data_IF_258926034378
#
_entry.id   IF_258926034378
#
_cell.length_a   1.000
_cell.length_b   1.000
_cell.length_c   1.000
_cell.angle_alpha   90.00
_cell.angle_beta   90.00
_cell.angle_gamma   90.00
#
_symmetry.space_group_name_H-M   'P 1'
#
loop_
_entity.id
_entity.type
_entity.pdbx_description
1 polymer ?
#
# COMPACT_ATOMS: atom_id res chain seq x y z
N UNK A 1 31.78 -6.53 -16.45
CA UNK A 1 31.20 -5.88 -17.20
C UNK A 1 30.19 -6.78 -18.12
N UNK A 2 29.01 -7.37 -17.81
CA UNK A 2 27.97 -7.78 -18.67
C UNK A 2 26.82 -6.82 -18.71
N UNK A 3 26.50 -6.82 -20.39
CA UNK A 3 25.93 -5.76 -20.48
C UNK A 3 24.33 -5.64 -20.79
N UNK A 4 23.65 -4.65 -19.86
CA UNK A 4 22.48 -4.34 -19.30
C UNK A 4 21.80 -4.19 -20.80
N UNK A 5 20.99 -4.99 -21.47
CA UNK A 5 20.16 -5.12 -22.38
C UNK A 5 18.88 -3.80 -21.66
N UNK A 6 18.64 -3.53 -22.52
CA UNK A 6 18.26 -1.70 -22.48
C UNK A 6 16.34 -2.57 -22.09
N UNK A 7 16.31 -3.28 -21.09
CA UNK A 7 14.93 -3.78 -20.77
C UNK A 7 13.50 -2.44 -21.44
N UNK A 8 12.91 -2.82 -21.57
CA UNK A 8 12.01 -1.76 -22.78
C UNK A 8 11.07 -1.24 -21.73
N UNK A 9 11.25 0.09 -21.34
CA UNK A 9 10.11 0.72 -20.75
C UNK A 9 8.98 1.28 -20.87
N UNK A 10 8.15 0.59 -20.21
CA UNK A 10 6.33 0.91 -20.59
C UNK A 10 6.20 2.04 -19.81
N UNK A 11 4.74 2.89 -20.34
CA UNK A 11 4.45 4.05 -19.52
C UNK A 11 3.53 4.00 -18.92
N UNK A 12 3.39 4.92 -18.11
CA UNK A 12 2.38 4.61 -16.80
C UNK A 12 1.06 4.95 -17.48
N UNK A 13 0.80 5.51 -18.59
CA UNK A 13 -0.29 5.42 -19.79
C UNK A 13 -1.50 3.97 -20.26
N UNK A 14 0.11 3.66 -20.31
CA UNK A 14 -0.10 2.10 -20.72
C UNK A 14 -0.28 1.21 -19.80
N UNK A 15 0.41 1.24 -19.05
CA UNK A 15 -0.10 0.45 -17.88
C UNK A 15 -1.50 0.58 -17.11
N UNK A 16 -1.72 2.15 -17.51
CA UNK A 16 -3.14 2.50 -16.64
C UNK A 16 -4.16 1.38 -17.19
N UNK A 17 -4.21 1.77 -19.28
CA UNK A 17 -4.86 1.32 -19.61
C UNK A 17 -4.82 0.24 -19.72
N UNK A 18 -3.56 -0.96 -19.72
CA UNK A 18 -3.80 -2.52 -19.94
C UNK A 18 -4.26 -3.24 -18.39
N UNK A 19 -3.81 -2.32 -17.17
CA UNK A 19 -4.64 -3.05 -15.84
C UNK A 19 -5.98 -3.06 -16.33
N UNK A 20 -6.65 -1.80 -16.32
CA UNK A 20 -7.65 -2.26 -16.16
C UNK A 20 -8.94 -2.72 -17.71
N UNK A 21 -8.17 -2.42 -18.56
CA UNK A 21 -8.73 -3.79 -19.53
C UNK A 21 -8.59 -5.31 -19.08
N UNK A 22 -7.38 -5.64 -18.57
CA UNK A 22 -7.82 -6.89 -17.66
C UNK A 22 -8.23 -7.25 -16.93
N UNK A 23 -8.64 -5.88 -15.51
CA UNK A 23 -9.47 -6.50 -14.57
C UNK A 23 -11.08 -6.33 -15.27
N UNK A 24 -11.30 -5.75 -16.14
CA UNK A 24 -12.77 -5.73 -16.34
C UNK A 24 -12.83 -6.68 -17.32
N UNK A 25 -12.26 -7.24 -17.65
CA UNK A 25 -12.26 -9.02 -18.59
C UNK A 25 -12.01 -9.37 -17.99
N UNK A 26 -12.09 -9.65 -16.93
CA UNK A 26 -12.27 -10.97 -15.77
C UNK A 26 -13.57 -10.64 -15.33
N UNK A 27 -14.27 -9.66 -15.50
CA UNK A 27 -16.03 -9.59 -15.24
C UNK A 27 -15.74 -8.35 -14.29
N UNK A 28 -15.44 -7.70 -13.67
CA UNK A 28 -15.12 -6.19 -12.57
C UNK A 28 -16.04 -5.74 -13.11
N UNK A 29 -16.53 -5.16 -12.33
CA UNK A 29 -17.45 -3.49 -12.86
C UNK A 29 -16.29 -2.55 -12.98
N UNK A 30 -16.94 -1.43 -13.50
CA UNK A 30 -16.35 -0.07 -14.05
C UNK A 30 -15.24 0.40 -12.42
N UNK A 31 -16.42 0.94 -11.35
CA UNK A 31 -15.52 1.13 -10.23
C UNK A 31 -14.09 0.86 -9.38
N UNK A 32 -14.53 -1.44 -9.97
CA UNK A 32 -13.95 -1.75 -9.03
C UNK A 32 -12.39 -1.83 -9.84
N UNK A 33 -12.55 -1.64 -11.11
CA UNK A 33 -11.27 -1.54 -12.02
C UNK A 33 -10.59 -0.71 -12.27
N UNK A 34 -11.47 0.34 -12.73
CA UNK A 34 -10.93 1.95 -11.72
C UNK A 34 -9.66 1.89 -10.13
N UNK A 35 -10.40 1.76 -9.13
CA UNK A 35 -9.93 1.72 -8.07
C UNK A 35 -8.42 0.71 -7.88
N UNK A 36 -8.77 -0.41 -8.34
CA UNK A 36 -7.69 -1.26 -8.21
C UNK A 36 -6.38 -0.97 -9.23
N UNK A 37 -7.02 -0.84 -10.76
CA UNK A 37 -5.86 0.34 -10.98
C UNK A 37 -4.85 1.32 -10.52
N UNK A 38 -5.79 2.56 -9.92
CA UNK A 38 -5.24 3.76 -9.18
C UNK A 38 -4.60 3.43 -8.09
N UNK A 39 -4.53 1.90 -7.92
CA UNK A 39 -3.86 1.94 -6.42
C UNK A 39 -2.60 1.42 -6.86
N UNK A 40 -2.69 0.45 -7.79
CA UNK A 40 -1.24 -0.21 -8.59
C UNK A 40 -0.51 0.88 -9.12
N UNK A 41 -1.25 1.75 -9.78
CA UNK A 41 -0.42 2.77 -10.42
C UNK A 41 0.06 3.88 -9.26
N UNK A 42 -0.42 3.93 -7.99
CA UNK A 42 0.15 4.92 -6.96
C UNK A 42 1.22 3.62 -6.74
N UNK A 43 1.41 2.70 -6.46
CA UNK A 43 2.24 1.94 -6.53
C UNK A 43 3.68 2.08 -7.14
N UNK A 44 3.30 1.54 -8.93
CA UNK A 44 3.92 1.88 -9.63
C UNK A 44 4.79 3.03 -9.97
N UNK A 45 4.04 4.35 -9.77
CA UNK A 45 4.54 5.75 -9.79
C UNK A 45 5.12 6.28 -9.11
N UNK A 46 5.30 5.49 -7.97
CA UNK A 46 6.13 5.96 -6.46
C UNK A 46 7.27 5.34 -6.08
N UNK A 47 7.34 4.10 -7.15
CA UNK A 47 8.37 2.92 -6.98
C UNK A 47 8.12 2.24 -5.77
N UNK A 48 7.22 1.77 -5.22
CA UNK A 48 7.20 0.93 -4.39
C UNK A 48 6.26 -0.29 -5.35
N UNK A 49 6.92 -1.07 -5.84
CA UNK A 49 6.48 -2.13 -6.90
C UNK A 49 6.11 -3.12 -6.45
N UNK A 50 6.82 -3.44 -4.65
CA UNK A 50 6.33 -4.43 -4.01
C UNK A 50 4.28 -4.25 -4.09
N UNK A 51 3.71 -3.25 -4.24
CA UNK A 51 2.46 -3.08 -4.31
C UNK A 51 1.66 -2.39 -5.56
N UNK A 52 2.84 -2.23 -6.76
CA UNK A 52 2.36 -2.01 -8.05
C UNK A 52 1.90 -2.96 -9.13
N UNK A 53 1.94 -2.80 -10.02
CA UNK A 53 0.88 -3.57 -11.72
C UNK A 53 1.19 -5.24 -10.99
N UNK A 54 2.78 -5.19 -11.19
CA UNK A 54 2.76 -6.72 -10.38
C UNK A 54 1.50 -7.30 -9.62
N UNK A 55 1.10 -7.06 -8.98
CA UNK A 55 -0.12 -7.12 -8.54
C UNK A 55 -1.62 -7.61 -9.26
N UNK A 56 -1.60 -7.27 -10.27
CA UNK A 56 -2.44 -7.32 -11.43
C UNK A 56 -2.89 -9.15 -11.36
N UNK A 57 -1.73 -9.65 -11.99
CA UNK A 57 -2.09 -11.05 -12.21
C UNK A 57 -2.99 -11.77 -10.49
N UNK A 58 -2.46 -11.30 -9.27
CA UNK A 58 -3.17 -11.65 -8.59
C UNK A 58 -4.36 -11.51 -8.17
N UNK A 59 -5.12 -9.84 -8.57
CA UNK A 59 -6.47 -9.66 -8.37
C UNK A 59 -6.94 -10.28 -9.36
N UNK A 60 -6.75 -10.50 -10.52
CA UNK A 60 -7.19 -10.94 -11.54
C UNK A 60 -7.41 -12.64 -11.35
N UNK A 61 -6.66 -13.40 -10.62
CA UNK A 61 -6.82 -14.69 -9.75
C UNK A 61 -8.30 -14.08 -8.76
N UNK A 62 -8.05 -13.36 -8.53
CA UNK A 62 -8.73 -13.12 -6.70
C UNK A 62 -10.69 -12.93 -6.66
N UNK A 63 -10.43 -12.30 -8.89
CA UNK A 63 -11.88 -11.84 -9.46
C UNK A 63 -12.14 -12.98 -9.57
N UNK A 64 -11.32 -13.79 -10.64
CA UNK A 64 -11.94 -14.66 -11.16
C UNK A 64 -11.82 -16.12 -10.63
N UNK A 65 -11.39 -16.19 -9.38
CA UNK A 65 -11.60 -17.18 -8.86
C UNK A 65 -12.99 -17.22 -7.53
N UNK A 66 -13.29 -15.55 -7.32
CA UNK A 66 -14.51 -15.57 -6.36
C UNK A 66 -14.19 -15.07 -5.14
N UNK A 67 -12.86 -15.15 -4.83
CA UNK A 67 -12.47 -14.38 -3.62
C UNK A 67 -12.88 -12.90 -3.15
N UNK A 68 -13.00 -11.97 -4.26
CA UNK A 68 -13.00 -11.13 -4.84
C UNK A 68 -14.19 -10.81 -5.62
N UNK A 69 -14.99 -9.95 -5.13
CA UNK A 69 -16.23 -9.75 -5.34
C UNK A 69 -16.10 -8.64 -6.90
N UNK A 70 -16.53 -9.18 -7.98
CA UNK A 70 -16.33 -8.07 -9.19
C UNK A 70 -17.35 -7.02 -9.24
N UNK A 71 -18.74 -6.71 -8.35
CA UNK A 71 -19.44 -6.09 -8.69
C UNK A 71 -20.10 -5.43 -7.58
N UNK A 72 -19.47 -5.39 -5.90
CA UNK A 72 -19.45 -4.86 -4.68
C UNK A 72 -20.08 -4.15 -4.67
N UNK A 73 -21.52 -4.36 -3.72
CA UNK A 73 -22.23 -3.16 -3.28
C UNK A 73 -21.71 -2.61 -2.16
N UNK A 74 -20.70 -1.50 -2.06
CA UNK A 74 -20.63 -0.83 -0.77
C UNK A 74 -21.16 -0.09 -0.22
N UNK A 75 -21.68 -0.26 1.10
CA UNK A 75 -22.69 0.64 1.59
C UNK A 75 -22.26 0.89 3.33
N UNK A 76 -23.37 1.84 3.62
CA UNK A 76 -22.47 2.35 4.72
C UNK A 76 -23.53 1.70 5.77
N UNK A 77 -22.85 0.94 6.71
CA UNK A 77 -23.83 0.17 7.79
C UNK A 77 -24.65 0.81 8.50
N UNK A 78 -24.06 1.97 8.70
CA UNK A 78 -24.11 2.69 10.22
C UNK A 78 -23.14 3.91 10.09
N UNK A 79 -23.52 4.93 11.31
CA UNK A 79 -22.53 5.78 11.64
C UNK A 79 -23.48 6.39 12.49
N UNK A 80 -22.70 7.61 13.71
CA UNK A 80 -23.19 9.19 14.45
C UNK A 80 -22.09 10.06 14.43
N UNK A 81 -22.46 11.28 14.14
CA UNK A 81 -21.67 12.31 14.34
C UNK A 81 -20.76 12.14 13.31
N UNK A 82 -19.21 11.86 13.34
CA UNK A 82 -18.05 12.38 12.68
C UNK A 82 -17.80 10.97 12.09
N UNK A 83 -18.27 9.67 12.69
CA UNK A 83 -17.80 8.21 12.32
C UNK A 83 -18.93 7.50 11.32
N UNK A 84 -18.59 6.97 10.63
CA UNK A 84 -19.37 5.58 9.40
C UNK A 84 -18.41 4.39 9.79
N UNK A 85 -19.39 3.07 9.47
CA UNK A 85 -18.90 1.98 9.36
C UNK A 85 -19.47 1.85 7.85
N UNK A 86 -18.41 1.32 6.78
CA UNK A 86 -18.78 0.94 5.09
C UNK A 86 -18.37 -0.85 5.35
N UNK A 87 -19.71 -1.62 4.89
CA UNK A 87 -19.57 -2.61 4.32
C UNK A 87 -18.75 -2.77 2.85
N UNK A 88 -17.58 -3.68 2.55
CA UNK A 88 -17.32 -3.65 1.16
C UNK A 88 -17.91 -4.47 0.23
N UNK A 89 -18.35 -5.66 1.10
CA UNK A 89 -19.32 -6.51 0.06
C UNK A 89 -18.23 -7.88 -0.63
N UNK A 90 -16.99 -7.66 0.44
CA UNK A 90 -15.87 -8.82 -0.05
C UNK A 90 -15.42 -8.36 -1.45
N UNK A 91 -15.49 -7.14 -1.95
CA UNK A 91 -14.86 -6.44 -3.02
C UNK A 91 -13.16 -6.14 -2.84
N UNK A 92 -12.79 -5.91 -4.23
CA UNK A 92 -11.40 -4.94 -3.87
C UNK A 92 -11.22 -3.72 -2.82
N UNK A 93 -10.39 -4.33 -2.18
CA UNK A 93 -9.53 -3.10 -0.65
C UNK A 93 -9.94 -1.92 -1.90
N UNK A 94 -9.12 -1.68 -2.60
CA UNK A 94 -8.92 -0.47 -3.20
C UNK A 94 -10.01 0.31 -3.44
N UNK A 95 -11.31 -0.34 -3.82
CA UNK A 95 -12.57 0.51 -3.92
C UNK A 95 -13.06 1.12 -2.38
N UNK A 96 -13.08 -0.59 -1.44
CA UNK A 96 -13.79 0.07 -0.21
C UNK A 96 -12.92 1.35 0.32
N UNK A 97 -11.44 1.07 0.14
CA UNK A 97 -10.65 2.27 0.73
C UNK A 97 -10.47 3.84 -0.27
N UNK A 98 -10.98 3.83 -1.13
CA UNK A 98 -10.70 5.05 -1.79
C UNK A 98 -12.24 5.74 -1.61
N UNK A 99 -13.13 4.79 -1.57
CA UNK A 99 -15.19 5.38 -0.87
C UNK A 99 -14.47 5.53 0.76
N UNK A 100 -14.19 4.95 0.77
CA UNK A 100 -14.22 5.41 2.90
C UNK A 100 -13.14 6.54 3.32
N UNK A 101 -12.13 6.72 2.66
CA UNK A 101 -11.42 7.77 2.83
C UNK A 101 -12.44 9.38 1.85
N UNK A 102 -12.99 9.08 0.73
CA UNK A 102 -13.83 9.67 0.23
C UNK A 102 -15.15 10.43 1.41
N UNK A 103 -15.68 9.75 1.98
CA UNK A 103 -16.43 10.01 3.16
C UNK A 103 -16.15 10.10 4.52
N UNK A 104 -14.52 10.13 4.67
CA UNK A 104 -14.12 10.48 5.87
C UNK A 104 -13.66 11.67 5.51
N UNK A 105 -13.42 12.38 4.48
CA UNK A 105 -13.50 14.09 4.10
C UNK A 105 -14.69 14.67 4.41
N UNK A 106 -15.38 13.95 3.72
CA UNK A 106 -16.71 14.50 3.79
C UNK A 106 -17.34 15.03 4.89
N UNK A 107 -16.90 13.93 5.76
CA UNK A 107 -17.24 14.02 7.36
C UNK A 107 -16.64 14.92 8.16
N UNK A 108 -14.69 14.91 7.82
CA UNK A 108 -13.75 16.27 8.46
C UNK A 108 -14.49 17.51 7.50
N UNK A 109 -15.07 17.54 6.76
CA UNK A 109 -15.55 19.17 6.30
C UNK A 109 -16.80 19.35 7.31
N UNK A 110 -17.33 18.70 7.61
CA UNK A 110 -18.42 19.27 8.71
C UNK A 110 -18.29 18.94 9.85
N UNK A 111 -17.57 18.36 10.48
CA UNK A 111 -16.86 18.33 12.17
C UNK A 111 -15.57 18.13 12.46
N UNK A 112 -14.75 18.59 11.65
CA UNK A 112 -12.96 18.81 11.55
C UNK A 112 -13.02 17.36 11.72
N UNK A 113 -13.22 16.51 11.59
CA UNK A 113 -12.45 14.75 11.49
C UNK A 113 -13.56 14.02 10.94
N UNK A 114 -13.34 13.02 9.98
CA UNK A 114 -13.91 12.28 10.02
C UNK A 114 -13.48 10.53 9.98
N UNK A 115 -13.66 9.57 10.51
CA UNK A 115 -13.63 8.01 10.76
C UNK A 115 -14.24 6.82 10.22
N UNK A 116 -13.43 6.21 9.00
CA UNK A 116 -14.78 5.43 8.50
C UNK A 116 -13.66 4.16 8.93
N UNK A 117 -14.64 2.97 9.54
CA UNK A 117 -14.61 1.95 9.53
C UNK A 117 -15.03 0.74 8.32
N UNK A 118 -13.72 0.08 8.31
CA UNK A 118 -14.24 -0.74 7.00
C UNK A 118 -14.46 -1.78 7.46
N UNK A 119 -15.42 -3.27 6.86
CA UNK A 119 -15.60 -4.50 6.96
C UNK A 119 -15.74 -5.08 5.58
N UNK A 120 -15.38 -6.56 5.31
CA UNK A 120 -15.64 -7.43 4.51
C UNK A 120 -14.67 -6.81 3.26
N UNK A 121 -13.49 -6.50 3.85
CA UNK A 121 -12.60 -6.00 2.56
C UNK A 121 -11.62 -6.85 2.58
N UNK A 122 -10.74 -6.80 0.70
CA UNK A 122 -9.30 -7.68 0.72
C UNK A 122 -7.87 -7.01 0.83
N UNK A 123 -7.32 -7.62 0.29
CA UNK A 123 -5.83 -6.68 -0.12
C UNK A 123 -6.24 -5.19 -0.88
N UNK A 124 -5.98 -4.29 -0.58
CA UNK A 124 -5.84 -2.62 -1.05
C UNK A 124 -4.67 -2.22 -1.53
N UNK A 125 -3.78 -2.77 -1.54
CA UNK A 125 -2.49 -2.58 -2.49
C UNK A 125 -1.54 -1.57 -1.51
N UNK A 126 -1.08 -0.12 -1.99
CA UNK A 126 0.13 0.84 -1.25
C UNK A 126 -0.94 1.57 0.30
N UNK A 127 -1.11 1.81 1.45
CA UNK A 127 -1.28 2.39 2.14
C UNK A 127 -2.07 3.96 1.74
N UNK A 128 -0.66 4.35 1.31
CA UNK A 128 -0.52 6.03 0.71
C UNK A 128 -1.34 6.23 -0.43
N UNK A 129 -2.17 5.16 -1.47
CA UNK A 129 -3.10 5.69 -2.01
C UNK A 129 -3.77 6.28 -1.48
N UNK A 130 -4.24 6.18 -0.93
CA UNK A 130 -5.19 6.91 0.19
C UNK A 130 -5.74 7.86 0.99
N UNK A 131 -4.55 7.90 1.90
CA UNK A 131 -3.70 8.97 3.05
C UNK A 131 -3.34 10.42 1.38
N UNK A 132 -2.70 9.58 1.14
CA UNK A 132 -2.64 11.05 -0.36
C UNK A 132 -4.06 11.39 -0.86
N UNK A 133 -5.32 10.83 -0.98
CA UNK A 133 -6.19 11.75 -1.83
C UNK A 133 -6.91 12.58 -0.90
N UNK A 134 -6.74 12.73 0.58
CA UNK A 134 -7.01 13.18 1.62
C UNK A 134 -6.24 14.45 1.65
N UNK A 135 -5.08 14.22 1.26
CA UNK A 135 -3.93 15.64 1.38
C UNK A 135 -4.01 16.16 0.78
N UNK A 136 -4.62 15.49 -0.59
CA UNK A 136 -4.83 16.04 -2.03
C UNK A 136 -5.64 16.93 -1.79
N UNK A 137 -6.50 16.98 -1.32
CA UNK A 137 -7.92 17.96 -0.83
C UNK A 137 -7.76 18.65 0.59
N UNK A 138 -6.69 18.94 1.03
CA UNK A 138 -6.32 20.02 1.72
C UNK A 138 -6.64 19.26 3.60
N UNK A 139 -6.75 17.49 3.19
CA UNK A 139 -6.75 17.00 4.54
C UNK A 139 -6.04 16.56 5.36
N UNK A 140 -5.42 15.98 6.37
CA UNK A 140 -5.01 15.56 6.93
C UNK A 140 -4.82 13.86 6.52
N UNK A 141 -5.15 12.96 5.95
CA UNK A 141 -5.57 11.57 5.59
C UNK A 141 -4.63 10.51 6.43
N UNK A 142 -4.81 9.30 7.39
CA UNK A 142 -4.61 8.18 7.61
C UNK A 142 -5.14 7.06 6.94
N UNK A 143 -4.39 6.39 6.79
CA UNK A 143 -4.64 4.82 6.43
C UNK A 143 -4.15 3.73 7.01
N UNK A 144 -4.74 2.57 7.28
CA UNK A 144 -4.52 0.96 7.92
C UNK A 144 -5.48 0.09 7.62
N UNK A 145 -4.51 -0.81 7.52
CA UNK A 145 -5.32 -2.13 8.02
C UNK A 145 -4.34 -3.89 8.37
N UNK A 146 -4.66 -4.69 8.22
CA UNK A 146 -4.04 -5.61 8.46
C UNK A 146 -3.86 -6.72 7.36
N UNK A 147 -3.10 -7.69 8.20
CA UNK A 147 -2.73 -8.93 6.35
C UNK A 147 -2.81 -10.30 7.36
N UNK A 148 -2.54 -11.35 6.81
CA UNK A 148 -2.42 -12.41 7.36
C UNK A 148 -1.03 -12.43 8.24
N UNK A 149 -0.93 -13.06 9.14
CA UNK A 149 -0.01 -13.52 10.03
C UNK A 149 1.76 -13.88 9.87
N UNK A 150 2.64 -12.56 9.31
CA UNK A 150 3.80 -12.87 9.09
C UNK A 150 4.40 -12.23 9.94
N UNK A 151 4.53 -11.43 10.79
CA UNK A 151 5.36 -10.41 11.80
C UNK A 151 5.77 -11.10 12.58
N UNK A 152 6.86 -11.71 13.65
CA UNK A 152 6.81 -11.80 14.80
C UNK A 152 6.36 -10.56 16.14
N UNK A 153 6.34 -11.29 17.53
CA UNK A 153 6.30 -10.59 18.47
C UNK A 153 7.62 -9.93 18.30
N UNK A 154 8.05 -8.99 19.58
CA UNK A 154 9.45 -8.64 19.91
C UNK A 154 9.52 -10.09 21.17
N UNK A 155 10.95 -10.50 21.13
CA UNK A 155 11.48 -12.26 21.65
C UNK A 155 10.49 -12.99 21.23
N UNK A 156 9.00 -12.89 20.09
CA UNK A 156 8.67 -13.84 19.61
C UNK A 156 8.78 -14.97 18.63
N UNK A 157 8.80 -16.43 18.94
CA UNK A 157 8.95 -17.08 17.65
C UNK A 157 8.21 -17.56 17.01
N UNK A 158 7.29 -16.66 16.72
CA UNK A 158 5.70 -17.65 15.73
C UNK A 158 5.09 -16.31 14.94
N UNK A 159 5.03 -16.37 13.94
CA UNK A 159 3.97 -14.93 12.90
C UNK A 159 3.07 -15.05 13.87
N UNK A 160 2.86 -13.75 13.86
CA UNK A 160 1.83 -12.91 14.92
C UNK A 160 0.88 -11.85 14.45
N UNK A 161 1.28 -10.45 13.59
CA UNK A 161 1.26 -9.77 12.93
C UNK A 161 0.92 -9.89 11.24
N UNK A 162 0.12 -9.01 11.10
CA UNK A 162 0.47 -8.85 9.50
C UNK A 162 1.40 -8.09 9.41
N UNK A 163 2.37 -7.22 8.31
CA UNK A 163 2.91 -6.49 7.78
C UNK A 163 2.09 -4.75 8.19
N UNK A 164 0.85 -4.98 8.56
CA UNK A 164 -0.06 -3.54 9.31
C UNK A 164 0.46 -2.50 8.83
N UNK A 165 0.51 -2.09 7.81
CA UNK A 165 1.05 -0.58 7.54
C UNK A 165 0.27 0.40 8.34
N UNK A 166 1.12 1.68 8.18
CA UNK A 166 0.69 2.71 8.33
C UNK A 166 0.61 4.09 7.73
N UNK A 167 0.09 4.77 7.24
CA UNK A 167 0.38 5.56 5.99
C UNK A 167 -0.82 7.09 6.56
N UNK A 168 0.21 7.82 6.18
CA UNK A 168 -0.46 9.29 6.69
C UNK A 168 0.17 10.26 5.88
N UNK A 169 -0.89 11.02 5.04
CA UNK A 169 -0.80 12.66 4.38
C UNK A 169 -0.97 13.40 4.88
N UNK A 170 0.07 14.54 4.68
CA UNK A 170 -0.34 15.46 5.22
C UNK A 170 -0.29 16.93 4.35
N UNK A 171 -0.99 17.57 3.74
CA UNK A 171 -1.25 18.86 2.77
C UNK A 171 0.62 19.73 3.05
N UNK A 172 0.60 19.94 1.81
CA UNK A 172 1.88 20.83 1.99
C UNK A 172 2.11 21.97 0.61
N UNK A 173 1.83 22.98 1.13
CA UNK A 173 1.47 24.27 0.22
C UNK A 173 2.46 24.72 -0.78
N UNK A 174 1.90 24.67 -1.89
CA UNK A 174 3.16 24.77 -3.11
C UNK A 174 4.02 23.71 -3.35
N UNK A 175 3.62 22.36 -2.94
CA UNK A 175 4.50 21.42 -3.10
C UNK A 175 3.42 19.67 -2.87
N UNK A 176 4.48 18.64 -2.93
CA UNK A 176 3.85 17.67 -3.05
C UNK A 176 3.67 17.55 -1.57
N UNK A 177 2.74 16.92 -1.16
CA UNK A 177 1.84 16.47 0.13
C UNK A 177 3.17 15.82 1.37
N UNK A 178 3.68 15.69 2.18
CA UNK A 178 4.05 14.77 3.21
C UNK A 178 3.81 13.70 2.89
N UNK A 179 4.41 12.45 2.80
CA UNK A 179 3.06 11.31 2.93
C UNK A 179 4.34 10.28 3.39
N UNK A 180 3.75 9.48 4.88
CA UNK A 180 4.39 8.46 4.94
C UNK A 180 3.68 7.27 4.66
N UNK A 181 4.01 5.97 3.78
CA UNK A 181 3.35 4.68 4.08
C UNK A 181 4.43 3.56 4.05
N UNK A 182 4.21 3.09 5.71
CA UNK A 182 5.28 2.21 5.76
C UNK A 182 4.53 1.11 6.35
N UNK A 183 5.25 -0.35 5.99
CA UNK A 183 5.19 -1.49 7.04
C UNK A 183 5.51 -0.88 8.38
N UNK A 184 4.64 -1.44 9.47
CA UNK A 184 5.32 -2.13 10.91
C UNK A 184 6.65 -2.90 11.06
N UNK A 185 6.67 -3.63 10.17
CA UNK A 185 8.11 -4.71 10.00
C UNK A 185 9.26 -3.98 9.74
N UNK A 186 10.37 -3.94 10.16
CA UNK A 186 11.52 -3.47 9.53
C UNK A 186 11.65 -3.63 7.79
N UNK A 187 10.71 -4.37 7.05
CA UNK A 187 10.87 -4.53 5.81
C UNK A 187 9.59 -5.42 5.40
N UNK A 188 9.23 -5.08 4.60
CA UNK A 188 8.21 -6.01 3.83
C UNK A 188 8.47 -7.21 2.94
N UNK A 189 7.71 -7.88 2.98
CA UNK A 189 7.95 -9.42 3.03
C UNK A 189 8.73 -9.78 1.36
N UNK A 190 7.81 -8.71 0.86
CA UNK A 190 8.91 -9.07 -0.41
C UNK A 190 9.90 -8.83 -0.66
N UNK A 191 10.15 -8.26 -0.01
CA UNK A 191 12.43 -7.95 0.16
C UNK A 191 13.15 -9.52 0.41
N UNK A 192 12.42 -9.94 1.22
CA UNK A 192 12.94 -11.27 1.92
C UNK A 192 12.89 -11.99 0.45
N UNK A 193 11.84 -12.17 -0.44
CA UNK A 193 11.62 -12.84 -1.60
C UNK A 193 12.48 -12.49 -2.53
N UNK A 194 12.91 -10.94 -2.57
CA UNK A 194 13.73 -10.56 -3.89
C UNK A 194 15.45 -11.32 -3.30
N UNK A 195 15.20 -10.56 -2.00
CA UNK A 195 17.07 -11.48 -1.24
C UNK A 195 16.97 -12.81 -1.57
N UNK A 196 15.81 -13.55 -1.23
CA UNK A 196 16.27 -15.23 -1.72
C UNK A 196 16.57 -15.24 -2.94
N UNK A 197 15.94 -14.67 -3.89
CA UNK A 197 16.06 -14.58 -6.06
C UNK A 197 17.11 -14.25 -5.86
N UNK A 198 18.11 -13.15 -5.03
CA UNK A 198 19.31 -13.03 -6.01
C UNK A 198 20.63 -13.66 -5.41
N UNK A 199 20.36 -14.52 -4.20
CA UNK A 199 20.90 -15.06 -3.41
C UNK A 199 21.95 -13.96 -2.39
N UNK A 200 21.86 -13.48 -2.00
CA UNK A 200 22.25 -11.78 -1.66
C UNK A 200 21.95 -12.11 0.00
N UNK A 201 22.63 -11.95 1.17
CA UNK A 201 22.19 -11.75 2.74
C UNK A 201 21.48 -10.61 2.76
N UNK A 202 20.10 -10.46 3.81
CA UNK A 202 19.43 -9.74 4.29
C UNK A 202 20.17 -8.96 5.35
N UNK A 203 19.53 -7.54 5.11
CA UNK A 203 20.02 -6.35 6.47
C UNK A 203 19.49 -6.87 8.06
N UNK A 204 20.55 -6.61 8.75
CA UNK A 204 20.22 -7.11 10.17
C UNK A 204 18.79 -6.68 10.56
N UNK A 205 18.56 -7.64 11.89
CA UNK A 205 17.28 -7.44 12.30
C UNK A 205 16.07 -7.38 11.60
N UNK A 206 16.28 -7.93 10.29
CA UNK A 206 14.64 -7.72 9.49
C UNK A 206 13.66 -9.03 9.41
N UNK A 207 14.58 -10.10 9.78
CA UNK A 207 13.88 -11.31 9.86
C UNK A 207 14.43 -12.47 10.51
N UNK A 208 13.46 -13.94 11.13
CA UNK A 208 14.14 -14.68 11.61
C UNK A 208 13.85 -15.77 11.53
N UNK A 209 14.18 -17.11 12.27
CA UNK A 209 14.09 -18.11 11.52
C UNK A 209 12.95 -18.90 12.42
N UNK A 210 12.30 -20.39 12.42
CA UNK A 210 11.36 -21.12 12.79
C UNK A 210 11.18 -20.43 14.58
N UNK A 211 12.65 -20.12 14.96
CA UNK A 211 12.79 -20.16 16.56
C UNK A 211 12.97 -18.78 16.84
N UNK A 212 12.60 -17.76 16.10
CA UNK A 212 12.42 -16.57 16.08
C UNK A 212 14.11 -15.73 16.18
N UNK A 213 15.06 -16.27 16.03
CA UNK A 213 16.16 -15.88 15.91
C UNK A 213 16.59 -15.06 14.70
N UNK A 214 17.10 -13.75 14.62
CA UNK A 214 17.12 -13.39 13.44
C UNK A 214 18.51 -14.06 12.46
N UNK A 215 18.05 -13.84 10.83
CA UNK A 215 18.93 -14.45 10.38
C UNK A 215 19.61 -13.44 9.22
N UNK A 216 20.59 -14.05 8.97
CA UNK A 216 20.99 -12.86 7.34
C UNK A 216 20.34 -13.50 6.24
N UNK A 217 20.04 -14.84 6.37
CA UNK A 217 19.78 -16.68 5.51
C UNK A 217 18.25 -16.11 4.98
N UNK A 218 18.11 -15.65 3.82
CA UNK A 218 16.94 -15.37 3.28
C UNK A 218 16.15 -16.31 3.00
N UNK A 219 16.99 -17.30 2.90
CA UNK A 219 15.94 -18.98 2.95
C UNK A 219 15.65 -19.55 3.92
N UNK A 220 16.61 -19.06 5.50
CA UNK A 220 15.98 -19.26 6.65
C UNK A 220 15.07 -18.57 6.85
N UNK A 221 14.79 -17.58 6.40
CA UNK A 221 13.99 -16.38 6.79
C UNK A 221 12.62 -16.91 6.27
N UNK A 222 11.94 -17.09 8.15
CA UNK A 222 10.24 -17.77 8.08
C UNK A 222 9.40 -17.00 8.96
N UNK A 223 9.78 -15.60 9.44
CA UNK A 223 8.83 -14.55 9.96
C UNK A 223 9.88 -13.32 9.93
N UNK A 224 9.12 -12.36 9.49
CA UNK A 224 9.34 -10.63 9.48
C UNK A 224 9.89 -10.43 11.26
N UNK A 225 10.99 -9.86 11.14
CA UNK A 225 10.96 -8.79 12.26
C UNK A 225 10.58 -7.03 12.40
N UNK A 226 9.57 -7.07 13.60
CA UNK A 226 9.30 -5.83 13.90
C UNK A 226 10.36 -4.54 13.63
N UNK A 227 9.83 -3.45 13.63
CA UNK A 227 10.45 -2.17 13.23
C UNK A 227 11.08 -1.77 14.67
N UNK A 228 12.71 -1.89 14.37
CA UNK A 228 13.15 -1.46 15.80
C UNK A 228 14.62 -1.96 16.72
N UNK A 229 14.71 -3.21 15.69
CA UNK A 229 15.25 -4.04 16.22
C UNK A 229 15.66 -4.42 17.53
N UNK A 230 16.57 -4.37 18.19
CA UNK A 230 16.64 -4.35 19.65
C UNK A 230 15.82 -3.58 20.29
N UNK A 231 15.02 -2.27 19.94
CA UNK A 231 13.94 -2.02 20.34
C UNK A 231 12.19 -2.39 19.93
N UNK A 232 12.53 -3.54 18.88
CA UNK A 232 11.44 -3.95 18.24
C UNK A 232 9.95 -4.11 18.91
N UNK A 233 9.65 -4.04 20.37
CA UNK A 233 8.73 -3.99 20.78
C UNK A 233 8.03 -2.74 20.73
N UNK A 234 8.74 -1.49 20.23
CA UNK A 234 7.69 -0.58 19.44
C UNK A 234 7.25 -0.80 18.44
N UNK A 235 7.90 -1.36 17.48
CA UNK A 235 7.10 -1.82 15.70
C UNK A 235 6.20 -2.27 16.27
N UNK A 236 6.41 -3.75 16.81
CA UNK A 236 5.42 -4.49 17.35
C UNK A 236 4.00 -3.94 18.37
N UNK A 237 4.01 -2.77 18.51
CA UNK A 237 3.33 -1.97 19.48
C UNK A 237 2.57 -0.93 18.33
N UNK A 238 2.88 -0.67 17.26
CA UNK A 238 2.82 -0.15 16.18
C UNK A 238 1.87 -0.90 15.45
N UNK A 239 2.41 -2.10 15.15
CA UNK A 239 1.26 -3.02 14.67
C UNK A 239 0.24 -3.60 15.36
N UNK A 240 0.22 -3.51 17.03
CA UNK A 240 -1.28 -3.72 17.25
C UNK A 240 -1.81 -2.81 17.37
N UNK A 241 -1.99 -1.42 17.27
CA UNK A 241 -2.20 0.15 17.24
C UNK A 241 -3.13 -0.11 15.85
N UNK A 242 -2.70 -0.90 14.50
CA UNK A 242 -2.99 -0.93 13.36
C UNK A 242 -4.33 -2.31 13.03
N UNK A 243 -3.87 -3.69 14.24
CA UNK A 243 -4.34 -4.35 14.69
C UNK A 243 -5.88 -4.30 15.25
N UNK A 244 -5.79 -3.55 16.08
CA UNK A 244 -6.87 -2.81 16.86
C UNK A 244 -7.87 -2.12 16.38
N UNK A 245 -7.48 -1.02 15.23
CA UNK A 245 -8.34 -0.30 14.36
C UNK A 245 -8.66 -0.68 13.00
N UNK A 246 -8.02 -2.05 12.78
CA UNK A 246 -8.39 -2.48 11.45
C UNK A 246 -9.65 -3.97 11.86
N UNK A 247 -9.09 -5.12 12.32
CA UNK A 247 -9.64 -5.82 12.94
C UNK A 247 -10.81 -5.77 14.37
N UNK A 248 -10.52 -4.79 15.30
CA UNK A 248 -10.96 -5.25 16.92
C UNK A 248 -12.10 -3.90 16.62
N UNK A 249 -11.69 -2.98 15.94
CA UNK A 249 -12.82 -1.52 16.04
C UNK A 249 -13.91 -2.23 14.87
N UNK A 250 -13.31 -2.71 13.56
CA UNK A 250 -14.23 -2.81 12.75
C UNK A 250 -15.06 -4.10 12.68
N UNK A 251 -14.69 -5.14 13.47
CA UNK A 251 -15.15 -6.40 14.08
C UNK A 251 -14.90 -7.74 13.06
N UNK A 252 -13.78 -7.23 11.70
CA UNK A 252 -13.09 -8.45 11.15
C UNK A 252 -12.00 -8.67 11.81
N UNK A 253 -11.58 -9.98 10.84
CA UNK A 253 -10.52 -10.93 11.75
C UNK A 253 -9.41 -10.64 12.27
N UNK A 254 -9.13 -11.26 13.05
CA UNK A 254 -7.19 -10.58 13.36
C UNK A 254 -6.41 -11.24 12.61
N UNK A 255 -5.48 -10.69 12.38
CA UNK A 255 -4.32 -11.40 11.50
C UNK A 255 -4.13 -12.89 11.42
N UNK A 256 -4.17 -13.14 12.97
CA UNK A 256 -3.88 -14.89 12.98
C UNK A 256 -4.98 -15.95 12.49
N UNK A 257 -6.58 -15.36 12.15
CA UNK A 257 -7.35 -15.81 11.50
C UNK A 257 -7.86 -15.51 9.66
N UNK A 258 -6.88 -14.46 9.50
CA UNK A 258 -7.12 -14.10 8.28
C UNK A 258 -6.42 -15.52 7.04
N UNK A 259 -7.32 -16.07 6.50
CA UNK A 259 -6.30 -17.01 5.39
C UNK A 259 -5.58 -16.43 4.57
N UNK A 260 -4.51 -17.11 4.06
CA UNK A 260 -3.32 -16.72 3.46
C UNK A 260 -3.64 -15.96 2.27
N UNK A 261 -3.04 -14.71 1.95
CA UNK A 261 -2.95 -13.86 0.76
C UNK A 261 -2.75 -15.04 -0.36
N UNK A 262 -1.68 -15.88 -0.18
CA UNK A 262 -1.09 -16.80 -1.18
C UNK A 262 -2.19 -17.91 -1.40
N UNK A 263 -2.16 -18.36 -2.78
CA UNK A 263 -3.08 -19.67 -3.08
C UNK A 263 -2.64 -21.15 -1.91
N UNK A 264 -3.11 -22.17 -1.61
CA UNK A 264 -4.36 -22.06 -3.31
C UNK A 264 -5.55 -21.90 -3.56
N UNK A 265 -6.31 -21.35 -2.59
CA UNK A 265 -7.23 -20.79 -2.51
C UNK A 265 -7.71 -19.73 -2.63
N UNK A 266 -8.29 -19.33 -3.60
CA UNK A 266 -8.93 -17.72 -4.57
C UNK A 266 -10.32 -17.98 -4.89
N UNK A 267 -10.93 -18.65 -3.90
CA UNK A 267 -12.65 -18.76 -3.93
C UNK A 267 -13.05 -18.37 -2.43
N UNK A 268 -12.59 -18.39 -1.66
CA UNK A 268 -13.28 -17.90 -0.18
C UNK A 268 -12.43 -16.09 0.00
N UNK A 269 -13.42 -15.67 0.86
CA UNK A 269 -13.03 -14.34 0.87
C UNK A 269 -12.78 -13.99 2.26
N UNK A 270 -11.49 -13.21 2.26
CA UNK A 270 -10.44 -13.09 3.09
C UNK A 270 -11.16 -12.88 5.13
N UNK A 271 -12.04 -12.09 4.51
CA UNK A 271 -13.17 -10.80 5.68
C UNK A 271 -12.08 -10.17 6.37
N UNK A 272 -11.11 -9.34 5.31
CA UNK A 272 -10.39 -8.05 5.82
C UNK A 272 -10.99 -6.95 7.01
N UNK A 273 -10.23 -6.55 7.41
CA UNK A 273 -10.96 -5.13 7.65
C UNK A 273 -9.60 -4.14 7.48
N UNK A 274 -10.22 -2.30 7.35
CA UNK A 274 -9.45 -1.30 7.34
C UNK A 274 -10.01 -0.51 7.83
N UNK A 275 -9.48 0.62 8.18
CA UNK A 275 -9.59 1.99 8.75
C UNK A 275 -8.82 3.31 8.25
N UNK A 276 -10.23 4.31 7.79
CA UNK A 276 -9.07 5.22 7.32
C UNK A 276 -10.01 7.03 8.58
N UNK A 277 -9.09 7.63 8.59
CA UNK A 277 -9.56 9.36 9.16
C UNK A 277 -8.98 10.48 7.90
N UNK A 278 -9.68 11.60 8.25
CA UNK A 278 -9.49 12.34 7.81
C UNK A 278 -9.57 13.77 9.07
N UNK A 279 -8.47 14.80 8.68
CA UNK A 279 -8.48 15.73 9.50
C UNK A 279 -8.51 17.46 8.77
N UNK A 280 -9.57 17.81 9.14
CA UNK A 280 -9.77 19.44 8.63
C UNK A 280 -8.54 20.14 9.58
N UNK A 281 -7.47 20.34 9.06
CA UNK A 281 -6.51 21.12 9.63
C UNK A 281 -7.00 22.57 10.16
N UNK A 282 -7.89 23.24 9.29
CA UNK A 282 -8.43 24.40 9.82
C UNK A 282 -9.59 24.37 10.91
N UNK A 283 -10.18 22.98 11.44
CA UNK A 283 -10.30 22.97 12.29
C UNK A 283 -9.84 23.26 14.25
N UNK A 284 -8.99 23.18 13.44
CA UNK A 284 -7.76 23.60 15.03
C UNK A 284 -6.68 25.08 14.68
N UNK A 285 -6.67 25.26 13.82
CA UNK A 285 -5.52 26.45 13.60
C UNK A 285 -5.98 27.25 11.91
N UNK A 286 -6.11 28.67 11.98
CA UNK A 286 -6.01 29.16 10.75
C UNK A 286 -4.93 28.58 10.10
N UNK A 287 -5.64 28.39 8.00
CA UNK A 287 -4.98 27.76 7.37
C UNK A 287 -3.62 28.41 7.45
N UNK A 288 -3.67 29.16 7.19
CA UNK A 288 -1.89 30.19 6.61
C UNK A 288 -1.47 29.82 7.98
N UNK A 289 -1.67 29.68 9.39
CA UNK A 289 -0.54 28.99 9.77
C UNK A 289 -0.14 27.86 9.95
N UNK A 290 -1.19 26.65 9.61
CA UNK A 290 -0.88 25.84 9.39
C UNK A 290 0.43 25.44 7.86
N UNK A 291 0.36 26.21 7.14
CA UNK A 291 0.75 26.17 5.77
C UNK A 291 1.97 26.59 6.05
N UNK A 292 2.07 27.85 7.04
CA UNK A 292 3.77 27.97 7.31
C UNK A 292 4.44 27.48 7.93
N UNK A 293 3.61 26.60 9.13
CA UNK A 293 4.38 25.93 9.78
C UNK A 293 4.96 24.17 9.21
N UNK A 294 3.86 23.83 8.29
CA UNK A 294 4.30 23.16 7.35
C UNK A 294 5.92 23.07 6.69
N UNK A 295 5.45 24.37 5.21
CA UNK A 295 7.05 24.92 4.89
C UNK A 295 8.07 25.31 5.60
N UNK A 296 8.02 25.79 7.22
CA UNK A 296 8.98 25.93 7.63
C UNK A 296 9.74 24.17 8.61
N UNK A 297 8.49 23.46 8.88
CA UNK A 297 8.98 22.29 9.04
C UNK A 297 10.33 21.63 8.14
N UNK A 298 9.32 21.33 6.54
CA UNK A 298 10.12 20.52 5.66
C UNK A 298 11.16 21.66 5.11
N UNK A 299 11.61 23.02 5.57
CA UNK A 299 12.54 23.50 5.29
C UNK A 299 13.57 23.03 6.21
N UNK A 300 13.47 23.01 8.11
CA UNK A 300 14.35 22.51 8.80
C UNK A 300 14.57 21.20 8.48
N UNK A 301 13.72 20.53 8.15
CA UNK A 301 13.97 18.95 7.74
C UNK A 301 15.25 18.43 6.85
N UNK A 302 14.44 19.48 5.39
CA UNK A 302 15.57 19.04 4.84
C UNK A 302 17.19 20.28 4.64
N UNK A 303 17.10 20.62 5.09
CA UNK A 303 18.21 21.64 5.56
C UNK A 303 19.05 21.19 7.00
N UNK A 304 18.63 20.20 7.49
CA UNK A 304 19.07 20.02 8.34
C UNK A 304 20.95 18.99 8.14
N UNK A 305 21.40 19.04 9.19
CA UNK A 305 22.89 18.51 9.08
C UNK A 305 23.41 17.11 8.56
N UNK A 306 23.98 16.67 7.74
CA UNK A 306 23.74 14.96 6.76
C UNK A 306 25.12 14.41 7.48
N UNK A 307 25.20 13.65 7.58
CA UNK A 307 26.52 12.67 7.74
C UNK A 307 27.04 12.33 6.30
N UNK A 308 28.74 12.44 6.36
CA UNK A 308 29.30 12.07 4.79
C UNK A 308 28.83 11.19 4.48
N UNK A 309 28.60 11.44 2.83
CA UNK A 309 27.75 11.49 1.74
C UNK A 309 26.30 10.78 1.51
N UNK A 310 25.65 11.18 2.83
CA UNK A 310 24.42 11.13 3.29
C UNK A 310 23.34 12.28 2.51
N UNK A 311 22.18 11.45 2.74
CA UNK A 311 21.35 13.30 2.71
C UNK A 311 20.06 13.22 3.34
N UNK A 312 19.59 13.62 3.74
CA UNK A 312 18.12 13.87 5.21
C UNK A 312 16.82 13.74 3.94
N UNK A 313 16.27 13.42 3.91
CA UNK A 313 14.55 13.72 3.32
C UNK A 313 13.21 13.65 4.06
N UNK A 314 12.36 14.18 3.54
CA UNK A 314 11.12 13.84 4.17
C UNK A 314 10.64 12.95 4.00
N UNK A 315 9.69 12.30 4.29
CA UNK A 315 8.86 10.84 3.63
C UNK A 315 7.90 11.53 2.56
N UNK A 316 8.18 10.68 1.98
CA UNK A 316 7.35 11.24 0.51
C UNK A 316 8.03 11.98 -0.86
N UNK A 317 9.61 12.42 -0.22
CA UNK A 317 10.15 13.24 -1.21
C UNK A 317 10.79 11.98 -1.92
N UNK A 318 11.21 10.60 -1.72
CA UNK A 318 11.76 9.63 -2.59
C UNK A 318 10.77 9.20 -3.83
N UNK A 319 9.82 8.97 -3.16
CA UNK A 319 8.53 8.81 -3.55
C UNK A 319 8.47 9.48 -4.78
N UNK A 320 8.37 11.15 -4.72
CA UNK A 320 7.99 11.91 -5.53
C UNK A 320 9.12 12.43 -6.40
N UNK A 321 10.88 12.05 -6.32
CA UNK A 321 11.46 12.06 -7.10
C UNK A 321 11.44 10.94 -8.43
N UNK A 322 10.78 9.77 -7.78
CA UNK A 322 10.56 8.26 -8.57
C UNK A 322 9.29 8.78 -9.71
N UNK A 323 8.47 9.24 -8.96
CA UNK A 323 7.08 9.85 -9.52
C UNK A 323 7.69 10.53 -10.58
N UNK A 324 8.44 11.63 -10.50
CA UNK A 324 9.17 12.73 -11.93
C UNK A 324 9.41 11.72 -12.60
N UNK A 325 10.54 10.54 -12.41
CA UNK A 325 11.55 9.58 -13.41
C UNK A 325 11.15 8.96 -14.24
N UNK A 326 9.59 8.47 -13.56
CA UNK A 326 8.46 7.27 -14.35
C UNK A 326 7.64 7.74 -15.05
N UNK A 327 7.28 9.25 -14.51
CA UNK A 327 6.28 10.28 -15.75
C UNK A 327 7.24 10.25 -17.00
N UNK A 328 8.71 11.12 -16.43
CA UNK A 328 9.56 11.11 -18.08
C UNK A 328 9.78 10.29 -18.97
N UNK A 329 10.42 8.72 -17.99
CA UNK A 329 11.32 7.92 -18.74
C UNK A 329 10.08 6.71 -18.67
N UNK A 330 9.08 6.53 -18.23
CA UNK A 330 8.40 5.23 -18.32
C UNK A 330 9.44 3.82 -17.09
N UNK A 331 8.01 3.05 -16.90
CA UNK A 331 8.41 2.21 -15.95
C UNK A 331 9.13 0.85 -16.59
N UNK A 332 10.84 0.72 -15.61
CA UNK A 332 10.96 -1.23 -16.57
C UNK A 332 10.15 -2.19 -15.60
N UNK A 333 9.40 -3.09 -16.34
CA UNK A 333 9.28 -4.15 -15.82
C UNK A 333 10.42 -5.00 -15.57
N UNK A 334 10.24 -5.76 -14.58
CA UNK A 334 11.26 -7.07 -14.24
C UNK A 334 10.72 -8.55 -15.11
N UNK A 335 11.38 -9.17 -15.24
CA UNK A 335 10.61 -10.29 -16.13
C UNK A 335 10.11 -11.20 -15.87
N UNK A 336 9.86 -11.71 -15.22
CA UNK A 336 8.85 -12.30 -14.28
C UNK A 336 7.48 -11.57 -14.36
N UNK A 337 7.08 -10.19 -14.34
CA UNK A 337 6.20 -9.35 -14.23
C UNK A 337 5.51 -9.11 -15.82
N UNK A 338 6.80 -8.59 -16.75
CA UNK A 338 6.24 -8.98 -17.99
C UNK A 338 5.78 -10.22 -19.00
N UNK A 339 6.16 -11.16 -18.06
CA UNK A 339 5.78 -12.73 -18.32
C UNK A 339 4.42 -12.67 -18.19
N UNK A 340 3.89 -12.16 -16.79
CA UNK A 340 2.89 -12.90 -16.26
C UNK A 340 1.93 -11.75 -17.21
N UNK A 341 2.48 -10.74 -17.91
CA UNK A 341 1.31 -9.81 -18.65
C UNK A 341 1.17 -10.80 -19.71
N UNK A 342 1.80 -11.18 -20.59
CA UNK A 342 2.23 -11.80 -21.63
C UNK A 342 0.67 -13.29 -21.22
N UNK A 343 0.58 -13.96 -20.46
CA UNK A 343 -0.34 -14.72 -19.86
C UNK A 343 -1.67 -13.91 -19.90
N UNK A 344 -1.53 -12.88 -18.70
CA UNK A 344 -2.98 -12.27 -19.06
C UNK A 344 -3.26 -11.91 -20.21
N UNK A 345 -2.46 -11.17 -21.03
CA UNK A 345 -2.88 -10.66 -22.23
C UNK A 345 -3.81 -11.40 -23.44
N UNK A 346 -2.92 -13.12 -23.13
CA UNK A 346 -3.12 -14.39 -23.88
C UNK A 346 -4.30 -14.26 -23.40
N UNK A 347 -4.52 -14.71 -22.25
CA UNK A 347 -6.05 -15.28 -21.69
C UNK A 347 -7.18 -14.41 -21.34
N UNK A 348 -6.78 -13.10 -21.71
CA UNK A 348 -7.99 -12.30 -21.51
C UNK A 348 -8.19 -11.37 -23.08
N UNK A 349 -7.62 -11.74 -24.01
CA UNK A 349 -7.71 -11.08 -25.86
C UNK A 349 -7.21 -9.59 -25.51
N UNK A 350 -6.38 -9.31 -24.31
CA UNK A 350 -6.41 -7.76 -24.61
C UNK A 350 -4.72 -8.04 -25.31
N UNK A 351 -4.16 -6.40 -25.67
CA UNK A 351 -3.06 -6.03 -26.27
C UNK A 351 -2.08 -6.11 -24.95
N UNK A 352 -0.59 -6.14 -25.03
CA UNK A 352 0.49 -6.26 -24.49
C UNK A 352 0.83 -4.37 -24.48
N UNK A 353 0.93 -3.66 -22.82
CA UNK A 353 1.38 -2.77 -22.59
C UNK A 353 2.20 -2.35 -23.58
N UNK A 354 3.02 -1.37 -24.92
CA UNK A 354 3.66 -0.97 -25.53
C UNK A 354 5.04 -0.35 -24.63
N UNK A 355 5.91 -1.03 -25.29
CA UNK A 355 7.40 -0.06 -24.61
C UNK A 355 7.25 1.25 -25.10
N UNK A 356 7.83 2.35 -24.62
CA UNK A 356 8.04 4.02 -25.11
C UNK A 356 9.55 3.49 -25.83
N UNK A 357 9.20 3.93 -27.31
CA UNK A 357 10.15 4.07 -28.12
C UNK A 357 11.23 5.09 -27.47
N UNK A 358 12.16 4.23 -27.04
CA UNK A 358 13.41 5.62 -26.68
C UNK A 358 13.48 6.64 -27.96
N UNK A 359 13.28 7.60 -27.63
CA UNK A 359 13.07 8.82 -28.42
C UNK A 359 14.78 8.79 -28.48
N UNK A 360 15.59 8.79 -29.59
CA UNK A 360 16.95 9.09 -30.34
C UNK A 360 17.54 10.38 -29.27
#
# INVERSE_FOLDING_TARGET
MLHADAQARVSLAALDRFCRDILKATGADEATADAATRAMLHGTRHGVDSHGVRLLAHYAAGLTGGRINRTPKVRTLGGFGAVETLDADDGHGALAAYRAMERAVDLAGRFGIGAVAIRNTSHFGPAGAYALEAARQGFIGLAVCNSDSIVRLHDGATRFHGTNPISVGVPAPGQDPWLLDMATSAVPYNRVLLYRSLGTPLPDAVASDLNGIDTPDAAKAEMLAPLGGEFGFKGAGLAGLVEILSAVLTGMRLSADIASMQGPDFSTPRCMGAFVLAIRPEAFVARETFEAGMTRYLEVLRGSAVREQCTVMAPGDREWREAAHREAHGVSLDPATFAAFGELASRYGVELPHAVENGG
#
